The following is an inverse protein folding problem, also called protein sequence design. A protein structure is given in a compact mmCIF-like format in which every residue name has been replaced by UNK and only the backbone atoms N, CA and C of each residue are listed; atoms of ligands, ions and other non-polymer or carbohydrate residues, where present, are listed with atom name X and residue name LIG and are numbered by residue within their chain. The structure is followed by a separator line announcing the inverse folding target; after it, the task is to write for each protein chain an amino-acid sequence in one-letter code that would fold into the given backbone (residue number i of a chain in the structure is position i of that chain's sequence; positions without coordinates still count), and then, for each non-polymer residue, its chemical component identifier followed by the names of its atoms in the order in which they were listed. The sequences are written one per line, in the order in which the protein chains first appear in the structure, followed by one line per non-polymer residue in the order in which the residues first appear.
data_IF_034208678599
#
_entry.id   IF_034208678599
#
_cell.length_a   1.000
_cell.length_b   1.000
_cell.length_c   1.000
_cell.angle_alpha   90.00
_cell.angle_beta   90.00
_cell.angle_gamma   90.00
#
_symmetry.space_group_name_H-M   'P 1'
#
loop_
_entity.id
_entity.type
_entity.pdbx_description
1 polymer ?
#
# COMPACT_ATOMS: atom_id res chain seq x y z
N UNK A 1 24.97 45.73 -12.20
CA UNK A 1 24.64 45.24 -10.33
C UNK A 1 23.51 44.01 -10.40
N UNK A 2 22.66 44.05 -11.74
CA UNK A 2 22.06 43.01 -11.49
C UNK A 2 22.40 41.44 -12.30
N UNK A 3 23.46 41.83 -13.62
CA UNK A 3 24.00 40.46 -13.68
C UNK A 3 24.41 39.29 -12.67
N UNK A 4 25.32 39.82 -11.93
CA UNK A 4 26.03 39.48 -10.61
C UNK A 4 25.13 38.74 -9.82
N UNK A 5 23.71 39.14 -9.60
CA UNK A 5 22.79 38.90 -8.87
C UNK A 5 22.52 37.72 -9.73
N UNK A 6 21.98 37.47 -10.76
CA UNK A 6 21.76 36.39 -11.92
C UNK A 6 22.87 35.12 -12.08
N UNK A 7 23.91 35.31 -11.63
CA UNK A 7 24.77 33.85 -11.78
C UNK A 7 24.99 33.85 -10.31
N UNK A 8 24.70 34.55 -9.36
CA UNK A 8 25.02 33.96 -8.28
C UNK A 8 23.46 33.35 -7.52
N UNK A 9 22.29 33.18 -8.43
CA UNK A 9 20.84 32.45 -8.46
C UNK A 9 21.41 31.16 -9.17
N UNK A 10 21.97 31.00 -10.07
CA UNK A 10 22.41 30.26 -10.78
C UNK A 10 23.58 29.09 -9.85
N UNK A 11 24.43 29.62 -9.16
CA UNK A 11 25.47 28.92 -8.88
C UNK A 11 24.25 28.35 -7.35
N UNK A 12 23.48 28.93 -6.74
CA UNK A 12 22.76 28.58 -5.56
C UNK A 12 21.72 27.43 -6.39
N UNK A 13 21.30 27.52 -7.40
CA UNK A 13 20.77 26.57 -8.22
C UNK A 13 21.06 25.14 -8.55
N UNK A 14 22.48 25.54 -8.59
CA UNK A 14 23.38 24.55 -9.32
C UNK A 14 24.22 23.57 -7.71
N UNK A 15 23.71 24.53 -6.57
CA UNK A 15 23.89 24.04 -5.18
C UNK A 15 23.07 23.04 -4.51
N UNK A 16 21.93 22.80 -5.12
CA UNK A 16 20.21 22.25 -4.73
C UNK A 16 20.60 21.12 -5.05
N UNK A 17 21.93 20.66 -5.17
CA UNK A 17 21.89 19.09 -5.37
C UNK A 17 22.54 18.33 -3.54
N UNK A 18 21.74 18.69 -2.74
CA UNK A 18 22.37 18.20 -1.00
C UNK A 18 21.43 17.15 -1.68
N UNK A 19 22.24 16.09 -1.62
CA UNK A 19 22.35 14.69 -1.47
C UNK A 19 21.63 14.88 0.09
N UNK A 20 20.31 14.24 -0.09
CA UNK A 20 19.45 14.15 1.20
C UNK A 20 20.83 12.87 1.86
N UNK A 21 21.09 13.60 2.70
CA UNK A 21 21.79 12.32 4.18
C UNK A 21 20.80 11.70 4.26
N UNK A 22 21.11 9.91 4.13
CA UNK A 22 20.06 9.09 4.85
C UNK A 22 20.35 8.95 6.31
N UNK A 23 19.77 9.93 7.34
CA UNK A 23 20.14 9.45 8.12
C UNK A 23 19.94 7.81 8.81
N UNK A 24 20.16 6.75 9.30
CA UNK A 24 20.21 5.46 9.60
C UNK A 24 19.82 5.44 10.85
N UNK A 25 20.39 6.63 11.64
CA UNK A 25 20.20 6.36 13.37
C UNK A 25 20.12 7.80 13.69
N UNK A 26 19.12 8.25 14.61
CA UNK A 26 19.08 9.30 14.67
C UNK A 26 19.70 9.63 16.53
N UNK A 27 20.50 10.42 16.89
CA UNK A 27 20.51 10.75 18.07
C UNK A 27 19.36 10.63 19.32
N UNK A 28 19.87 10.04 20.46
CA UNK A 28 19.53 9.62 21.44
C UNK A 28 18.17 8.36 21.15
N UNK A 29 18.16 7.81 20.01
CA UNK A 29 17.49 6.51 19.91
C UNK A 29 18.71 5.46 20.32
N UNK A 30 17.79 4.25 20.63
CA UNK A 30 18.99 2.98 20.99
C UNK A 30 19.58 2.08 19.65
N UNK A 31 18.25 2.61 18.94
CA UNK A 31 18.30 1.56 17.24
C UNK A 31 17.82 1.96 16.23
N UNK A 32 17.98 1.89 15.21
CA UNK A 32 16.95 2.02 14.15
C UNK A 32 15.86 1.63 13.93
N UNK A 33 14.81 2.54 13.18
CA UNK A 33 13.84 2.17 12.62
C UNK A 33 13.67 1.71 11.13
N UNK A 34 14.75 1.37 10.25
CA UNK A 34 14.89 1.27 9.31
C UNK A 34 15.20 -0.12 9.02
N UNK A 35 14.43 -0.85 8.23
CA UNK A 35 15.02 -2.30 8.27
C UNK A 35 15.98 -2.04 6.71
N UNK A 36 16.74 -3.65 6.57
CA UNK A 36 17.67 -3.48 5.34
C UNK A 36 17.59 -2.99 3.65
N UNK A 37 16.18 -3.34 3.68
CA UNK A 37 15.50 -2.46 2.49
C UNK A 37 15.66 -1.37 2.13
N UNK A 38 15.38 -0.62 3.37
CA UNK A 38 15.07 0.86 3.43
C UNK A 38 16.67 1.32 2.58
N UNK A 39 17.72 0.89 3.25
CA UNK A 39 19.05 1.17 2.45
C UNK A 39 19.17 0.83 1.27
N UNK A 40 17.75 0.00 0.20
CA UNK A 40 18.02 0.16 -1.23
C UNK A 40 17.76 1.66 -1.64
N UNK A 41 17.29 2.39 -0.57
CA UNK A 41 17.04 4.04 -1.80
C UNK A 41 15.00 3.49 -2.11
N UNK A 42 14.43 4.44 -1.98
CA UNK A 42 13.15 5.06 -2.20
C UNK A 42 13.27 5.14 -3.99
N UNK A 43 13.43 4.10 -4.89
CA UNK A 43 13.20 4.42 -5.83
C UNK A 43 13.00 3.01 -7.16
N UNK A 44 12.92 2.86 -8.32
CA UNK A 44 12.57 1.95 -9.14
C UNK A 44 13.48 0.41 -8.88
N UNK A 45 14.42 1.21 -8.88
CA UNK A 45 15.89 -0.04 -8.56
C UNK A 45 15.75 -0.52 -7.41
N UNK A 46 15.73 0.21 -6.50
CA UNK A 46 15.38 -0.24 -4.88
C UNK A 46 14.38 -1.25 -4.64
N UNK A 47 12.81 -0.93 -5.07
CA UNK A 47 11.97 -1.59 -5.10
C UNK A 47 12.48 -3.00 -6.16
N UNK A 48 12.88 -3.13 -7.59
CA UNK A 48 12.51 -4.11 -8.28
C UNK A 48 13.53 -4.73 -7.59
N UNK A 49 15.06 -4.68 -7.34
CA UNK A 49 16.04 -5.37 -6.11
C UNK A 49 15.27 -6.16 -4.92
N UNK A 50 14.56 -5.18 -4.55
CA UNK A 50 14.16 -5.60 -2.97
C UNK A 50 13.38 -6.88 -3.21
N UNK A 51 12.09 -6.75 -4.57
CA UNK A 51 11.35 -7.41 -4.78
C UNK A 51 12.20 -9.05 -5.24
N UNK A 52 12.86 -8.83 -6.47
CA UNK A 52 13.45 -9.97 -6.66
C UNK A 52 14.30 -10.82 -5.83
N UNK A 53 14.73 -10.45 -4.67
CA UNK A 53 15.70 -10.78 -3.42
C UNK A 53 14.37 -11.58 -2.88
N UNK A 54 13.23 -11.20 -2.74
CA UNK A 54 12.69 -11.93 -1.86
C UNK A 54 12.04 -13.53 -2.74
N UNK A 55 11.39 -13.04 -4.17
CA UNK A 55 12.04 -14.32 -5.07
C UNK A 55 12.97 -15.24 -4.67
N UNK A 56 14.05 -15.04 -5.09
CA UNK A 56 15.08 -15.78 -4.60
C UNK A 56 15.56 -16.19 -3.31
N UNK A 57 14.90 -15.95 -2.11
CA UNK A 57 14.66 -16.17 -0.86
C UNK A 57 13.81 -17.16 -0.41
N UNK A 58 12.46 -16.66 -1.09
CA UNK A 58 11.10 -17.14 -0.67
C UNK A 58 10.30 -18.56 -1.74
N UNK A 59 10.69 -19.44 -1.58
CA UNK A 59 9.95 -20.76 -2.48
C UNK A 59 8.48 -20.12 -2.64
N UNK A 60 7.71 -20.00 -1.80
CA UNK A 60 6.77 -19.82 -1.55
C UNK A 60 6.40 -18.82 -2.18
N UNK A 61 6.80 -18.07 -1.77
CA UNK A 61 7.08 -15.84 -2.51
C UNK A 61 7.09 -16.23 -4.31
N UNK A 62 8.06 -16.64 -4.54
CA UNK A 62 8.26 -16.99 -5.76
C UNK A 62 7.03 -17.56 -6.65
N UNK A 63 6.67 -18.91 -6.07
CA UNK A 63 5.17 -19.58 -7.08
C UNK A 63 4.28 -19.13 -7.02
N UNK A 64 4.08 -18.15 -5.62
CA UNK A 64 2.84 -17.47 -5.68
C UNK A 64 3.13 -16.46 -6.59
N UNK A 65 3.93 -15.97 -7.17
CA UNK A 65 3.98 -14.78 -8.18
C UNK A 65 3.93 -15.69 -9.56
N UNK A 66 4.55 -16.75 -9.34
CA UNK A 66 4.74 -17.25 -11.03
C UNK A 66 3.06 -18.05 -11.42
N UNK A 67 2.04 -18.30 -10.39
CA UNK A 67 1.13 -19.00 -10.20
C UNK A 67 0.09 -17.40 -10.70
N UNK A 68 0.14 -16.37 -10.24
CA UNK A 68 -0.82 -15.18 -10.38
C UNK A 68 -0.68 -14.76 -11.70
N UNK A 69 0.55 -14.77 -11.94
CA UNK A 69 1.14 -14.20 -13.35
C UNK A 69 0.54 -15.39 -14.75
N UNK A 70 -0.11 -16.96 -14.06
CA UNK A 70 -0.12 -17.71 -15.49
C UNK A 70 0.82 -19.13 -15.63
N UNK A 71 1.65 -19.11 -14.82
CA UNK A 71 2.64 -20.17 -14.91
C UNK A 71 2.76 -21.21 -13.65
N UNK A 72 1.59 -22.34 -13.92
CA UNK A 72 1.15 -23.43 -13.25
C UNK A 72 1.95 -24.21 -12.74
N UNK A 73 3.54 -23.71 -11.90
CA UNK A 73 4.70 -24.55 -12.15
C UNK A 73 4.41 -24.92 -10.46
N UNK A 74 4.96 -26.41 -9.76
CA UNK A 74 4.57 -26.48 -8.61
C UNK A 74 5.67 -26.15 -7.83
N UNK A 75 5.44 -26.00 -6.75
CA UNK A 75 6.63 -25.52 -5.72
C UNK A 75 7.19 -26.62 -4.83
N UNK A 76 8.22 -27.13 -5.42
CA UNK A 76 9.21 -28.33 -4.90
C UNK A 76 10.44 -27.57 -5.18
N UNK A 77 11.34 -28.20 -3.45
CA UNK A 77 12.95 -27.82 -3.88
C UNK A 77 13.41 -27.78 -5.33
N UNK A 78 13.65 -29.18 -6.23
CA UNK A 78 13.74 -29.02 -7.59
C UNK A 78 13.61 -27.85 -8.32
N UNK A 79 12.43 -27.92 -8.44
CA UNK A 79 11.84 -26.20 -9.14
C UNK A 79 12.28 -25.01 -9.33
N UNK A 80 12.84 -24.98 -7.46
CA UNK A 80 13.07 -23.71 -7.20
C UNK A 80 14.52 -23.85 -7.37
N UNK A 81 15.83 -25.03 -6.73
CA UNK A 81 16.78 -25.15 -7.50
C UNK A 81 17.36 -24.75 -8.85
N UNK A 82 16.20 -25.06 -9.80
CA UNK A 82 16.03 -24.67 -10.95
C UNK A 82 15.64 -23.59 -11.53
N UNK A 83 15.39 -22.68 -10.78
CA UNK A 83 14.60 -21.53 -11.36
C UNK A 83 15.65 -20.40 -10.90
N UNK A 84 16.35 -19.57 -12.20
CA UNK A 84 17.06 -18.35 -12.21
C UNK A 84 16.23 -17.34 -11.55
N UNK A 85 16.75 -16.47 -11.00
CA UNK A 85 16.18 -14.87 -10.94
C UNK A 85 17.64 -13.88 -10.51
N UNK A 86 17.75 -13.13 -12.13
CA UNK A 86 18.33 -12.20 -12.42
C UNK A 86 18.34 -10.59 -12.30
N UNK A 87 18.80 -9.51 -11.96
CA UNK A 87 18.21 -8.49 -11.96
C UNK A 87 19.46 -7.18 -12.78
N UNK A 88 18.41 -6.21 -13.69
CA UNK A 88 19.61 -5.27 -14.53
C UNK A 88 20.35 -5.91 -15.27
N UNK A 89 19.89 -7.06 -16.10
CA UNK A 89 20.38 -8.01 -17.18
C UNK A 89 20.63 -7.00 -18.69
N UNK A 90 21.95 -6.84 -18.67
CA UNK A 90 21.57 -5.95 -19.96
C UNK A 90 22.28 -7.05 -21.49
N UNK A 91 21.50 -6.43 -22.26
CA UNK A 91 21.28 -7.13 -23.86
C UNK A 91 21.22 -5.76 -24.95
N UNK A 92 21.27 -6.46 -25.82
CA UNK A 92 21.54 -5.40 -27.52
C UNK A 92 20.22 -4.38 -27.26
N UNK A 93 19.34 -4.60 -26.76
CA UNK A 93 17.70 -3.95 -26.72
C UNK A 93 17.86 -2.45 -25.57
N UNK A 94 18.31 -3.41 -24.62
CA UNK A 94 18.15 -2.58 -23.30
C UNK A 94 18.68 -3.06 -21.86
N UNK A 95 18.13 -2.89 -20.74
CA UNK A 95 18.33 -3.42 -19.69
C UNK A 95 17.25 -3.85 -18.89
N UNK A 96 16.99 -5.13 -18.07
CA UNK A 96 16.13 -5.85 -18.17
C UNK A 96 15.85 -5.35 -16.70
N UNK A 97 14.82 -5.48 -15.68
CA UNK A 97 15.06 -4.81 -14.21
C UNK A 97 14.82 -6.25 -13.90
N UNK A 98 14.19 -7.32 -13.95
CA UNK A 98 13.82 -8.35 -13.26
C UNK A 98 13.92 -9.66 -14.95
N UNK A 99 14.38 -10.78 -14.60
CA UNK A 99 14.31 -12.27 -15.52
C UNK A 99 14.51 -13.15 -14.23
N UNK A 100 13.00 -14.08 -14.67
CA UNK A 100 12.78 -15.18 -13.91
C UNK A 100 13.26 -16.44 -14.98
N UNK A 101 13.70 -17.76 -14.89
CA UNK A 101 13.90 -18.39 -16.05
C UNK A 101 14.05 -20.10 -15.52
N UNK A 102 13.04 -20.77 -16.31
CA UNK A 102 13.42 -22.12 -15.73
C UNK A 102 13.45 -22.63 -17.13
N UNK A 103 14.58 -23.43 -17.86
CA UNK A 103 15.14 -24.00 -19.45
C UNK A 103 14.16 -24.85 -18.97
N UNK A 104 13.57 -24.94 -20.56
CA UNK A 104 12.75 -25.59 -21.31
C UNK A 104 10.99 -25.37 -20.38
N UNK A 105 10.93 -24.52 -20.07
CA UNK A 105 9.88 -24.42 -19.18
C UNK A 105 8.86 -22.69 -19.07
N UNK A 106 9.87 -22.27 -18.99
CA UNK A 106 9.53 -20.47 -18.93
C UNK A 106 10.47 -19.23 -18.64
N UNK A 107 10.18 -18.05 -19.47
CA UNK A 107 10.70 -17.26 -19.24
C UNK A 107 9.74 -15.97 -18.98
N UNK A 108 10.13 -15.38 -17.89
CA UNK A 108 9.85 -14.25 -17.60
C UNK A 108 10.29 -12.94 -17.49
N UNK A 109 10.05 -11.90 -17.92
CA UNK A 109 10.92 -10.55 -18.14
C UNK A 109 10.29 -9.70 -17.61
N UNK A 110 10.49 -8.83 -15.84
CA UNK A 110 9.62 -7.89 -15.50
C UNK A 110 10.46 -6.56 -15.59
N UNK A 111 9.62 -5.49 -16.11
CA UNK A 111 10.06 -4.30 -16.29
C UNK A 111 8.84 -3.37 -15.63
N UNK A 112 9.81 -2.88 -14.07
CA UNK A 112 9.49 -2.20 -13.27
C UNK A 112 9.50 -1.04 -13.65
N UNK A 113 8.06 0.21 -13.20
CA UNK A 113 7.67 1.24 -13.61
C UNK A 113 6.93 2.20 -12.15
N UNK A 114 7.48 3.12 -11.49
CA UNK A 114 7.44 3.69 -9.85
C UNK A 114 7.32 5.08 -10.30
N UNK A 115 6.88 5.93 -11.72
CA UNK A 115 6.05 7.07 -12.16
C UNK A 115 5.57 6.78 -13.53
N UNK A 116 4.90 7.84 -13.70
CA UNK A 116 3.58 8.01 -14.81
C UNK A 116 4.07 8.25 -16.37
N UNK A 117 5.49 7.70 -16.86
CA UNK A 117 5.82 7.78 -18.02
C UNK A 117 5.88 6.66 -18.90
N UNK A 118 4.76 6.61 -19.80
CA UNK A 118 4.65 5.89 -21.08
C UNK A 118 5.07 4.65 -21.44
N UNK A 119 4.47 3.77 -20.75
CA UNK A 119 4.28 2.41 -21.29
C UNK A 119 4.01 1.96 -22.61
N UNK A 120 3.98 2.96 -23.55
CA UNK A 120 3.75 2.54 -25.28
C UNK A 120 5.08 2.34 -25.76
N UNK A 121 6.12 3.19 -25.56
CA UNK A 121 7.25 2.67 -26.65
C UNK A 121 7.93 1.61 -26.26
N UNK A 122 8.15 1.29 -25.08
CA UNK A 122 9.03 -0.22 -24.63
C UNK A 122 8.52 -1.55 -24.52
N UNK A 123 7.33 -1.84 -25.21
CA UNK A 123 6.08 -2.97 -24.73
C UNK A 123 6.71 -3.84 -26.31
N UNK A 124 7.68 -3.47 -27.27
CA UNK A 124 8.16 -4.14 -28.24
C UNK A 124 9.55 -3.87 -28.29
N UNK A 125 10.00 -3.90 -27.00
CA UNK A 125 11.98 -3.76 -27.31
C UNK A 125 11.81 -5.20 -26.82
N UNK A 126 11.77 -5.45 -25.83
CA UNK A 126 12.35 -6.91 -25.14
C UNK A 126 11.42 -8.08 -25.76
N UNK A 127 10.42 -8.09 -26.97
CA UNK A 127 10.19 -9.01 -27.52
C UNK A 127 10.88 -10.29 -28.37
N UNK A 128 12.16 -9.83 -28.69
CA UNK A 128 12.84 -10.57 -29.18
C UNK A 128 13.83 -11.02 -27.83
N UNK A 129 13.84 -10.65 -27.05
CA UNK A 129 15.00 -11.04 -25.58
C UNK A 129 14.31 -12.48 -25.25
N UNK A 130 13.68 -13.32 -25.76
CA UNK A 130 12.75 -14.29 -24.97
C UNK A 130 13.84 -15.32 -25.80
N UNK A 131 14.68 -16.01 -24.49
CA UNK A 131 14.87 -17.34 -24.68
C UNK A 131 13.24 -18.65 -25.71
N UNK A 132 13.87 -20.09 -26.20
CA UNK A 132 13.24 -20.73 -26.73
C UNK A 132 12.32 -21.49 -25.50
N UNK A 133 11.80 -21.15 -25.11
CA UNK A 133 10.89 -21.52 -24.01
C UNK A 133 9.67 -21.91 -24.15
N UNK A 134 8.77 -22.78 -23.34
CA UNK A 134 7.39 -22.86 -23.66
C UNK A 134 6.47 -21.95 -22.97
N UNK A 135 6.89 -21.23 -22.23
CA UNK A 135 6.01 -19.98 -21.67
C UNK A 135 6.67 -18.70 -21.34
N UNK A 136 6.32 -17.56 -22.32
CA UNK A 136 6.66 -16.60 -22.42
C UNK A 136 6.18 -15.22 -21.22
N UNK A 137 7.00 -14.60 -20.89
CA UNK A 137 5.45 -13.68 -20.31
C UNK A 137 6.79 -12.26 -19.86
N UNK A 138 6.17 -11.23 -20.33
CA UNK A 138 6.69 -9.92 -20.53
C UNK A 138 5.58 -9.32 -19.07
N UNK A 139 6.17 -8.92 -17.82
CA UNK A 139 5.27 -8.19 -16.78
C UNK A 139 5.97 -6.88 -16.94
N UNK A 140 4.49 -5.83 -16.76
CA UNK A 140 5.20 -4.70 -16.27
C UNK A 140 4.41 -4.51 -15.05
N UNK A 141 5.03 -4.10 -13.98
CA UNK A 141 4.95 -3.68 -12.74
C UNK A 141 4.89 -2.13 -12.35
N UNK A 142 3.96 -1.44 -12.50
CA UNK A 142 4.04 -0.27 -11.98
C UNK A 142 2.70 0.34 -10.48
N UNK A 143 3.11 2.01 -10.58
CA UNK A 143 2.47 2.20 -9.50
C UNK A 143 1.03 2.13 -9.23
N UNK A 144 0.57 2.56 -11.38
CA UNK A 144 -0.76 2.99 -11.04
C UNK A 144 -1.38 1.29 -12.06
N UNK A 145 -3.15 0.58 -11.80
CA UNK A 145 -2.99 -0.53 -12.36
C UNK A 145 -3.70 -0.22 -13.69
N UNK A 146 -2.94 -0.33 -14.40
CA UNK A 146 -3.57 -0.34 -16.24
C UNK A 146 -4.05 -1.96 -16.28
N UNK A 147 -4.86 -2.44 -15.90
CA UNK A 147 -5.17 -3.91 -16.30
C UNK A 147 -5.49 -4.52 -17.32
N UNK A 148 -4.52 -4.13 -18.42
CA UNK A 148 -4.91 -4.19 -19.97
C UNK A 148 -3.96 -5.52 -20.40
N UNK A 149 -4.52 -6.93 -20.25
CA UNK A 149 -3.58 -8.34 -20.62
C UNK A 149 -3.72 -7.57 -22.43
N UNK A 150 -2.27 -8.10 -23.01
CA UNK A 150 -2.63 -8.15 -24.37
C UNK A 150 -1.62 -9.20 -24.52
N UNK A 151 -2.26 -10.14 -26.03
CA UNK A 151 -1.59 -11.08 -26.84
C UNK A 151 -0.56 -10.74 -27.85
N UNK A 152 0.75 -10.64 -28.11
CA UNK A 152 1.21 -10.31 -29.56
C UNK A 152 2.28 -11.74 -29.83
N UNK A 153 2.14 -12.43 -30.47
CA UNK A 153 2.68 -13.40 -30.96
C UNK A 153 2.45 -14.71 -30.14
N UNK A 154 3.11 -15.21 -29.34
CA UNK A 154 3.49 -16.01 -28.59
C UNK A 154 3.86 -15.55 -26.52
N UNK A 155 4.01 -14.43 -26.93
CA UNK A 155 4.77 -13.75 -25.76
C UNK A 155 3.16 -13.04 -25.38
N UNK A 156 2.66 -13.46 -23.58
CA UNK A 156 2.02 -12.81 -22.65
C UNK A 156 2.44 -11.75 -22.21
N UNK A 157 1.55 -10.32 -22.64
CA UNK A 157 1.98 -9.02 -21.95
C UNK A 157 1.34 -8.55 -20.79
N UNK A 158 1.23 -8.55 -19.31
CA UNK A 158 0.53 -8.53 -18.34
C UNK A 158 1.23 -7.06 -17.59
N UNK A 159 -0.07 -6.60 -16.95
CA UNK A 159 0.21 -5.01 -16.50
C UNK A 159 -0.36 -5.47 -14.97
N UNK A 160 0.84 -5.43 -14.01
CA UNK A 160 0.71 -5.62 -12.96
C UNK A 160 0.77 -4.30 -11.62
N UNK A 161 -0.07 -3.67 -10.91
CA UNK A 161 0.68 -3.05 -9.56
C UNK A 161 1.62 -3.28 -8.74
N UNK A 162 2.10 -2.81 -8.53
CA UNK A 162 2.60 -3.32 -7.14
C UNK A 162 2.42 -3.55 -5.94
N UNK A 163 0.75 -3.09 -6.03
CA UNK A 163 -0.47 -3.14 -4.82
C UNK A 163 -0.92 -4.86 -5.12
N UNK A 164 -0.72 -5.61 -6.28
CA UNK A 164 -0.90 -6.94 -6.63
C UNK A 164 0.23 -7.90 -5.85
N UNK A 165 1.18 -7.10 -6.14
CA UNK A 165 2.14 -7.85 -5.93
C UNK A 165 2.28 -7.80 -4.08
N UNK A 166 2.11 -6.82 -3.46
CA UNK A 166 1.82 -6.24 -1.89
C UNK A 166 0.67 -7.33 -1.18
N UNK A 167 -0.80 -7.13 -1.91
CA UNK A 167 -1.67 -7.94 -1.76
C UNK A 167 -1.02 -9.53 -1.51
N UNK A 168 -0.49 -9.40 -3.04
CA UNK A 168 -0.09 -11.09 -2.83
C UNK A 168 0.62 -11.74 -1.69
N UNK A 169 1.48 -10.97 -0.58
CA UNK A 169 2.44 -11.34 -0.18
C UNK A 169 1.83 -11.14 1.56
N UNK A 170 0.53 -9.74 1.70
CA UNK A 170 -0.32 -9.26 2.45
C UNK A 170 -1.37 -10.53 2.80
N UNK A 171 -0.54 -11.76 3.37
CA UNK A 171 -1.60 -12.42 3.76
C UNK A 171 -1.21 -13.56 5.14
N UNK A 172 -1.71 -14.77 5.88
CA UNK A 172 -1.27 -15.37 6.80
C UNK A 172 -0.25 -16.26 7.22
N UNK A 173 0.14 -16.80 5.82
CA UNK A 173 0.72 -17.72 5.12
C UNK A 173 2.72 -17.17 5.44
N UNK A 174 2.75 -15.53 5.21
CA UNK A 174 3.78 -14.93 5.41
C UNK A 174 3.97 -13.83 6.92
N UNK A 175 2.78 -14.09 7.64
CA UNK A 175 2.54 -13.51 9.06
C UNK A 175 3.72 -13.55 10.34
N UNK A 176 4.83 -15.01 9.84
CA UNK A 176 5.67 -14.89 10.34
C UNK A 176 7.11 -14.46 9.92
N UNK A 177 7.17 -14.22 8.69
CA UNK A 177 7.96 -14.22 7.72
C UNK A 177 8.74 -12.77 7.74
N UNK A 178 9.75 -12.35 8.79
CA UNK A 178 10.08 -11.22 8.87
C UNK A 178 10.59 -10.40 7.69
N UNK A 179 11.41 -11.48 7.03
CA UNK A 179 11.32 -10.79 5.25
C UNK A 179 10.79 -10.19 4.59
N UNK A 180 9.75 -11.04 4.26
CA UNK A 180 8.48 -10.46 3.43
C UNK A 180 7.55 -9.24 4.47
N UNK A 181 7.20 -9.01 5.49
CA UNK A 181 6.93 -8.43 6.30
C UNK A 181 8.64 -6.84 6.32
N UNK A 182 9.40 -7.05 5.89
CA UNK A 182 10.11 -6.07 5.53
C UNK A 182 10.24 -5.69 4.54
N UNK A 183 10.10 -6.30 3.21
CA UNK A 183 9.54 -5.76 1.78
C UNK A 183 8.39 -5.35 2.27
N UNK A 184 7.11 -5.50 2.54
CA UNK A 184 5.73 -5.19 2.71
C UNK A 184 5.90 -3.42 3.39
N UNK A 185 6.55 -3.63 4.80
CA UNK A 185 7.23 -2.09 5.36
C UNK A 185 7.96 -1.26 4.14
N UNK A 186 8.54 -1.99 3.73
CA UNK A 186 9.49 -0.98 2.54
C UNK A 186 8.72 -0.28 1.49
N UNK A 187 8.26 -1.32 0.62
CA UNK A 187 7.25 -0.86 -0.28
C UNK A 187 6.24 0.02 -0.03
N UNK A 188 5.60 0.07 1.27
CA UNK A 188 4.41 0.59 1.27
C UNK A 188 4.76 1.96 2.18
N UNK A 189 6.03 2.19 2.94
CA UNK A 189 6.58 3.27 2.96
C UNK A 189 6.83 4.13 1.84
N UNK A 190 8.08 3.48 1.07
CA UNK A 190 8.56 4.13 -0.31
C UNK A 190 7.39 4.94 -1.18
N UNK A 191 6.94 4.17 -1.24
CA UNK A 191 5.99 4.69 -2.72
C UNK A 191 4.49 4.73 -2.78
N UNK A 192 3.88 5.12 -1.91
CA UNK A 192 2.81 5.66 -1.30
C UNK A 192 1.61 4.81 -1.79
N UNK A 193 1.88 3.61 -2.15
CA UNK A 193 1.00 2.49 -3.18
C UNK A 193 -0.38 2.32 -1.81
N UNK A 194 -0.98 3.07 -2.38
CA UNK A 194 -2.83 3.46 -1.58
C UNK A 194 -3.80 2.92 -2.17
N UNK A 195 -3.70 3.06 -3.59
CA UNK A 195 -5.06 3.07 -3.96
C UNK A 195 -5.60 1.41 -4.45
N UNK A 196 -6.41 0.95 -3.94
CA UNK A 196 -8.05 0.07 -4.61
C UNK A 196 -8.37 -0.08 -2.95
N UNK A 197 -7.91 0.10 -2.19
CA UNK A 197 -9.20 0.09 -0.68
C UNK A 197 -9.05 1.52 -0.16
N UNK A 198 -9.16 2.91 -0.88
CA UNK A 198 -9.52 3.73 -0.34
C UNK A 198 -10.04 4.17 0.46
N UNK A 199 -11.41 3.65 1.04
CA UNK A 199 -12.23 4.58 2.22
C UNK A 199 -12.72 3.01 3.06
N UNK A 200 -12.01 3.21 4.28
CA UNK A 200 -12.37 2.00 5.16
C UNK A 200 -14.15 2.60 6.12
N UNK A 201 -14.97 1.77 5.43
CA UNK A 201 -16.42 1.63 6.39
C UNK A 201 -16.14 1.08 7.42
N UNK A 202 -16.46 1.14 8.44
CA UNK A 202 -17.53 0.63 9.52
C UNK A 202 -18.07 1.25 10.24
N UNK A 203 -18.98 -0.35 10.49
CA UNK A 203 -19.85 0.64 11.78
C UNK A 203 -19.46 0.85 13.30
N UNK A 204 -19.66 1.68 13.61
CA UNK A 204 -19.51 2.62 14.90
C UNK A 204 -20.41 3.44 15.92
N UNK A 205 -21.35 1.60 16.44
CA UNK A 205 -22.02 2.05 17.15
C UNK A 205 -21.56 2.08 19.21
N UNK A 206 -20.70 1.87 19.30
CA UNK A 206 -20.28 1.91 20.29
C UNK A 206 -19.53 3.30 20.94
N UNK A 207 -20.33 3.81 22.05
CA UNK A 207 -20.03 4.82 22.52
C UNK A 207 -18.39 5.35 23.18
N UNK A 208 -17.59 4.35 23.28
CA UNK A 208 -16.56 4.79 23.50
C UNK A 208 -15.80 5.05 22.31
N UNK A 209 -15.83 4.05 20.99
CA UNK A 209 -15.42 4.40 19.83
C UNK A 209 -15.81 5.67 18.87
N UNK A 210 -17.19 6.13 19.38
CA UNK A 210 -17.73 7.36 18.56
C UNK A 210 -17.11 8.40 19.40
N UNK A 211 -16.87 8.41 20.83
CA UNK A 211 -16.02 9.02 21.26
C UNK A 211 -14.29 9.57 21.36
N UNK A 212 -14.10 8.39 20.64
CA UNK A 212 -12.31 8.24 20.33
C UNK A 212 -12.62 8.93 18.98
N UNK A 213 -13.33 8.69 17.92
CA UNK A 213 -13.74 9.51 16.66
C UNK A 213 -13.76 10.81 16.40
N UNK A 214 -15.39 11.42 17.54
CA UNK A 214 -15.36 12.53 17.05
C UNK A 214 -14.30 13.57 18.07
N UNK A 215 -13.92 13.48 19.27
CA UNK A 215 -13.08 14.02 20.15
C UNK A 215 -11.80 14.34 20.24
N UNK A 216 -11.35 12.64 19.45
CA UNK A 216 -9.71 12.38 19.39
C UNK A 216 -9.75 12.24 18.10
N UNK A 217 -10.33 11.96 17.13
CA UNK A 217 -9.70 11.60 15.19
C UNK A 217 -8.69 10.61 15.10
N UNK A 218 -9.44 9.62 16.70
CA UNK A 218 -8.91 8.03 16.27
C UNK A 218 -10.04 7.23 16.07
N UNK A 219 -9.31 6.13 14.77
CA UNK A 219 -10.27 5.07 14.97
C UNK A 219 -9.24 3.91 15.80
N UNK A 220 -9.95 3.13 16.39
CA UNK A 220 -9.27 1.89 16.80
C UNK A 220 -9.85 0.01 16.33
N UNK A 221 -9.26 -0.71 15.94
CA UNK A 221 -9.65 -2.38 16.23
C UNK A 221 -8.68 -3.17 16.44
N UNK A 222 -9.52 -4.05 16.24
CA UNK A 222 -8.33 -5.37 16.48
C UNK A 222 -7.43 -5.71 15.15
N UNK A 223 -6.37 -5.96 15.54
CA UNK A 223 -5.73 -6.22 14.79
C UNK A 223 -5.92 -6.54 13.56
N UNK A 224 -5.59 -5.57 12.36
CA UNK A 224 -5.82 -5.94 11.17
C UNK A 224 -4.79 -5.00 9.51
N UNK A 225 -4.88 -5.86 8.56
CA UNK A 225 -3.94 -5.50 8.13
C UNK A 225 -4.44 -4.49 6.68
N UNK A 226 -4.00 -4.01 6.01
CA UNK A 226 -4.17 -3.15 5.20
C UNK A 226 -4.21 -1.43 5.23
N UNK A 227 -4.19 -1.18 4.25
CA UNK A 227 -4.00 0.86 4.32
C UNK A 227 -4.23 1.63 3.89
N UNK A 228 -5.83 1.61 4.29
CA UNK A 228 -6.67 2.30 3.60
C UNK A 228 -6.31 4.02 3.50
N UNK A 229 -7.00 4.73 2.62
CA UNK A 229 -6.66 6.23 2.50
C UNK A 229 -7.87 7.00 3.28
N UNK A 230 -8.58 6.42 3.66
CA UNK A 230 -9.84 7.71 4.33
C UNK A 230 -10.32 6.14 5.14
N UNK A 231 -11.19 6.72 6.70
CA UNK A 231 -11.65 6.61 7.08
C UNK A 231 -13.19 7.42 7.36
N UNK A 232 -14.28 6.24 7.08
CA UNK A 232 -16.11 6.50 7.22
C UNK A 232 -16.75 5.79 8.06
N UNK A 233 -16.83 6.36 9.16
CA UNK A 233 -17.54 5.63 10.35
C UNK A 233 -19.19 5.57 9.46
N UNK A 234 -20.13 4.65 9.81
CA UNK A 234 -21.28 4.11 9.86
C UNK A 234 -21.76 4.31 11.04
N UNK A 235 -22.75 5.41 11.24
CA UNK A 235 -23.49 5.39 12.43
C UNK A 235 -24.59 4.75 12.60
N UNK A 236 -25.59 3.54 13.84
CA UNK A 236 -26.10 3.01 13.91
C UNK A 236 -27.41 3.87 14.31
N UNK A 237 -28.48 3.29 13.96
CA UNK A 237 -29.41 3.66 14.55
C UNK A 237 -29.19 4.11 16.23
N UNK A 238 -28.82 2.90 16.72
CA UNK A 238 -28.65 2.90 18.51
C UNK A 238 -27.78 3.86 18.48
N UNK A 239 -26.75 4.36 17.92
CA UNK A 239 -25.92 5.52 18.04
C UNK A 239 -26.68 7.03 18.67
N UNK A 240 -27.89 7.01 18.19
CA UNK A 240 -28.23 8.49 18.49
C UNK A 240 -28.11 9.72 18.08
N UNK A 241 -27.06 9.66 17.21
CA UNK A 241 -26.50 10.59 16.51
C UNK A 241 -27.36 12.09 16.35
N UNK A 242 -27.42 13.33 15.92
CA UNK A 242 -27.99 14.42 15.43
C UNK A 242 -28.28 13.98 13.75
N UNK A 243 -27.50 13.54 13.01
CA UNK A 243 -27.10 12.90 11.68
C UNK A 243 -27.92 12.24 11.09
N UNK A 244 -28.81 11.33 12.35
CA UNK A 244 -29.23 9.96 12.18
C UNK A 244 -28.37 9.06 11.70
N UNK A 245 -29.14 7.71 11.31
CA UNK A 245 -28.19 6.36 11.00
C UNK A 245 -27.45 7.08 9.41
N UNK A 246 -26.23 6.58 9.26
CA UNK A 246 -25.84 6.41 8.05
C UNK A 246 -24.04 6.96 7.88
N UNK A 247 -23.19 6.76 7.30
CA UNK A 247 -22.41 7.81 6.55
C UNK A 247 -22.72 9.02 7.13
N UNK A 248 -21.84 10.02 8.00
CA UNK A 248 -22.17 11.74 7.94
C UNK A 248 -20.48 12.13 7.50
N UNK A 249 -19.51 11.04 7.45
CA UNK A 249 -18.80 12.19 7.79
C UNK A 249 -17.66 11.06 7.12
N UNK A 250 -16.48 11.81 6.76
CA UNK A 250 -14.83 11.18 5.97
C UNK A 250 -14.09 12.01 6.49
N UNK A 251 -13.20 11.31 6.53
CA UNK A 251 -11.49 11.71 7.43
C UNK A 251 -10.56 10.93 7.10
N UNK A 252 -9.35 11.47 6.66
CA UNK A 252 -8.36 10.87 5.86
C UNK A 252 -7.43 10.56 6.77
N UNK A 253 -6.97 9.33 6.85
CA UNK A 253 -6.10 8.43 7.40
C UNK A 253 -4.74 8.89 6.89
N UNK A 254 -4.23 9.80 7.91
CA UNK A 254 -2.37 10.17 8.02
C UNK A 254 -1.60 9.09 8.44
N UNK A 255 -2.41 8.42 9.39
CA UNK A 255 -0.61 7.43 9.80
C UNK A 255 -1.79 5.96 10.57
N UNK A 256 -1.37 4.99 10.53
CA UNK A 256 -1.22 3.58 11.01
C UNK A 256 -0.62 3.12 11.87
N UNK A 257 -0.73 2.73 12.86
CA UNK A 257 -0.24 2.02 13.98
C UNK A 257 -0.68 1.18 15.06
N UNK A 258 0.18 -0.28 14.80
CA UNK A 258 -0.37 -1.06 15.56
C UNK A 258 0.30 -1.59 16.55
N UNK A 259 -0.75 -1.02 18.14
CA UNK A 259 0.65 -1.33 19.05
C UNK A 259 -0.39 -1.51 20.05
N UNK A 260 0.38 -1.65 21.31
CA UNK A 260 -0.72 -1.87 22.85
C UNK A 260 -0.87 -0.15 23.43
N UNK A 261 -1.96 0.28 24.15
CA UNK A 261 -2.17 1.86 24.44
C UNK A 261 -0.81 2.07 25.37
N UNK A 262 -0.32 1.31 26.33
CA UNK A 262 1.05 1.61 26.67
C UNK A 262 2.22 2.24 26.06
N UNK A 263 1.75 1.32 24.92
CA UNK A 263 3.25 1.93 24.11
C UNK A 263 3.30 3.56 23.59
N UNK A 264 2.42 3.77 23.16
CA UNK A 264 2.01 5.27 22.55
C UNK A 264 2.94 6.42 22.44
N UNK A 265 3.48 6.28 23.86
CA UNK A 265 4.51 7.63 23.82
C UNK A 265 5.54 7.41 23.14
N UNK A 266 5.78 5.73 23.12
CA UNK A 266 6.97 6.08 22.59
C UNK A 266 7.20 5.87 20.84
N UNK A 267 5.84 6.18 20.07
CA UNK A 267 5.15 6.69 19.13
C UNK A 267 5.44 8.20 18.25
N UNK A 268 6.04 8.97 19.65
CA UNK A 268 5.34 10.20 19.46
C UNK A 268 6.08 10.77 18.05
N UNK A 269 7.05 10.62 17.67
CA UNK A 269 7.86 10.79 16.59
C UNK A 269 7.25 10.56 15.67
N UNK A 270 6.98 9.03 15.26
CA UNK A 270 5.53 8.78 14.03
C UNK A 270 5.14 9.76 13.80
N UNK A 271 4.15 10.07 15.24
CA UNK A 271 2.84 10.53 15.13
C UNK A 271 3.61 12.16 14.46
N UNK A 272 4.21 12.42 14.78
CA UNK A 272 4.96 14.01 14.47
C UNK A 272 5.35 14.18 13.33
N UNK A 273 5.89 12.78 12.45
CA UNK A 273 5.59 12.89 11.19
C UNK A 273 4.08 12.33 10.24
N UNK A 274 3.31 12.48 11.03
CA UNK A 274 1.91 12.31 10.37
C UNK A 274 1.52 13.43 9.93
N UNK A 275 1.96 14.65 10.53
CA UNK A 275 1.18 15.90 10.55
C UNK A 275 1.98 17.12 11.22
N UNK A 276 1.94 18.22 10.60
CA UNK A 276 2.81 18.99 11.27
C UNK A 276 2.08 20.06 12.37
N UNK A 277 0.90 19.28 13.08
CA UNK A 277 0.06 19.68 14.23
C UNK A 277 0.84 18.89 15.16
N UNK A 278 1.07 19.54 16.41
CA UNK A 278 1.17 19.32 17.86
C UNK A 278 0.07 18.81 18.43
N UNK A 279 -0.93 19.14 18.63
CA UNK A 279 -2.30 19.32 19.10
C UNK A 279 -2.79 18.22 18.88
N UNK A 280 -2.86 17.89 17.75
CA UNK A 280 -3.64 16.63 16.68
C UNK A 280 -2.70 15.30 17.58
N UNK A 281 -1.43 15.94 17.52
CA UNK A 281 -0.65 14.48 18.24
C UNK A 281 -1.61 14.40 19.55
N UNK A 282 -1.32 14.99 20.58
CA UNK A 282 -1.86 15.52 21.71
C UNK A 282 -3.26 14.56 21.75
N UNK A 283 -4.14 14.83 21.22
CA UNK A 283 -5.60 14.49 21.39
C UNK A 283 -5.40 12.81 20.51
N UNK A 284 -4.68 12.42 19.49
CA UNK A 284 -4.51 11.44 19.23
C UNK A 284 -4.24 10.34 20.41
N UNK A 285 -2.89 10.58 21.21
CA UNK A 285 -2.18 10.32 22.48
C UNK A 285 -2.89 9.89 23.38
N UNK A 286 -4.27 11.15 23.75
CA UNK A 286 -5.34 11.16 24.73
C UNK A 286 -6.48 10.12 24.23
N UNK A 287 -6.44 9.77 22.93
CA UNK A 287 -7.79 8.99 22.33
C UNK A 287 -7.38 7.30 23.01
N UNK A 288 -5.77 7.12 22.63
CA UNK A 288 -5.78 5.68 22.66
C UNK A 288 -5.71 5.60 23.77
N UNK A 289 -5.42 6.42 25.29
CA UNK A 289 -5.58 6.14 26.45
C UNK A 289 -6.52 6.60 27.08
N UNK A 290 -7.97 6.58 26.71
CA UNK A 290 -9.24 6.28 26.83
C UNK A 290 -9.98 5.23 27.71
N UNK A 291 -9.08 4.20 27.76
CA UNK A 291 -9.80 2.70 28.05
C UNK A 291 -8.50 2.51 28.91
N UNK A 292 -7.70 2.47 30.40
CA UNK A 292 -7.01 1.84 30.77
C UNK A 292 -7.10 0.05 31.34
N UNK A 293 -8.16 -0.36 30.89
CA UNK A 293 -8.94 -1.50 30.93
C UNK A 293 -8.01 -2.67 30.06
N UNK A 294 -7.64 -2.24 29.01
CA UNK A 294 -7.43 -2.70 27.69
C UNK A 294 -5.61 -2.18 27.47
N UNK A 295 -4.47 -1.50 28.75
CA UNK A 295 -3.58 -1.34 28.00
C UNK A 295 -2.63 -2.07 27.51
N UNK A 296 -2.55 -3.60 27.93
CA UNK A 296 -1.62 -4.46 27.38
C UNK A 296 -2.37 -5.30 26.01
N UNK A 297 -3.68 -4.83 25.25
CA UNK A 297 -4.15 -5.46 24.53
C UNK A 297 -3.92 -4.95 23.19
N UNK A 298 -2.81 -5.52 22.27
CA UNK A 298 -2.92 -4.69 21.04
C UNK A 298 -3.47 -4.88 19.95
N UNK A 299 -3.69 -3.40 19.52
CA UNK A 299 -4.71 -2.65 18.16
C UNK A 299 -3.91 -1.98 17.44
N UNK A 300 -4.50 -2.37 16.37
CA UNK A 300 -4.91 -1.05 15.29
C UNK A 300 -5.26 -0.12 15.59
N UNK A 301 -4.58 1.00 15.12
CA UNK A 301 -5.22 2.62 15.55
C UNK A 301 -4.63 3.10 14.15
N UNK A 302 -6.05 3.90 13.82
CA UNK A 302 -5.67 4.85 12.57
C UNK A 302 -5.79 5.97 13.03
N UNK A 303 -5.44 6.99 12.99
CA UNK A 303 -4.79 8.45 13.15
C UNK A 303 -5.67 9.52 12.26
N UNK A 304 -6.16 9.73 12.46
CA UNK A 304 -7.12 10.97 11.40
C UNK A 304 -7.13 12.46 11.45
N UNK A 305 -7.24 13.07 10.09
CA UNK A 305 -7.49 14.40 10.11
C UNK A 305 -8.71 14.77 10.86
N UNK A 306 -8.96 15.99 10.74
CA UNK A 306 -10.41 16.78 11.03
C UNK A 306 -11.81 15.78 10.13
N UNK A 307 -12.36 15.63 10.52
CA UNK A 307 -13.51 15.08 9.51
C UNK A 307 -14.66 15.89 8.97
N UNK A 308 -14.56 15.45 7.68
CA UNK A 308 -15.32 16.51 6.41
C UNK A 308 -16.70 16.01 7.01
N UNK A 309 -17.50 16.63 7.40
CA UNK A 309 -19.04 16.59 7.27
C UNK A 309 -19.98 16.18 5.90
N UNK A 310 -20.50 15.10 5.36
CA UNK A 310 -21.50 15.01 4.53
C UNK A 310 -22.63 16.03 4.58
N UNK A 311 -23.38 16.38 3.29
CA UNK A 311 -24.35 17.21 3.84
C UNK A 311 -25.68 15.93 3.83
N UNK A 312 -25.48 15.10 3.71
CA UNK A 312 -26.68 13.91 3.80
C UNK A 312 -26.11 12.32 4.60
N UNK A 313 -26.54 12.38 5.11
CA UNK A 313 -26.14 10.43 5.85
C UNK A 313 -26.81 9.53 4.24
N UNK A 314 -25.16 8.55 4.13
CA UNK A 314 -24.82 7.60 2.97
C UNK A 314 -25.63 6.75 3.68
N UNK A 315 -26.37 6.13 3.59
CA UNK A 315 -27.19 4.97 3.89
C UNK A 315 -26.64 3.72 3.10
N UNK A 316 -27.01 2.32 4.03
CA UNK A 316 -26.89 0.83 3.33
C UNK A 316 -27.69 0.75 2.07
N UNK A 317 -27.59 0.18 1.25
CA UNK A 317 -28.51 -0.51 0.46
C UNK A 317 -29.71 -1.11 0.85
N UNK A 318 -30.82 -0.85 0.75
CA UNK A 318 -32.30 -1.36 1.40
C UNK A 318 -32.25 -2.16 0.42
N UNK A 319 -31.97 -2.50 -0.71
CA UNK A 319 -32.70 -3.65 -1.69
C UNK A 319 -32.28 -4.99 -0.79
N UNK A 320 -33.39 -5.95 -1.33
CA UNK A 320 -33.24 -7.35 -0.89
C UNK A 320 -33.40 -8.03 -2.06
N UNK A 321 -32.67 -7.49 -3.29
CA UNK A 321 -31.70 -8.43 -4.27
C UNK A 321 -30.78 -9.02 -4.06
N UNK A 322 -30.35 -10.28 -4.85
CA UNK A 322 -29.03 -11.24 -4.65
C UNK A 322 -28.37 -10.65 -5.34
N UNK A 323 -27.12 -10.35 -4.51
CA UNK A 323 -25.63 -9.50 -5.30
C UNK A 323 -25.92 -7.96 -4.46
N UNK A 324 -26.87 -7.87 -3.53
CA UNK A 324 -26.60 -6.81 -3.33
C UNK A 324 -25.17 -6.23 -2.58
N UNK A 325 -24.70 -4.68 -2.45
CA UNK A 325 -23.75 -4.29 -2.10
C UNK A 325 -22.34 -4.63 -2.02
N UNK A 326 -22.10 -5.41 -3.49
CA UNK A 326 -20.68 -6.09 -3.96
C UNK A 326 -19.74 -5.18 -3.92
N UNK A 327 -20.34 -3.97 -4.39
CA UNK A 327 -19.36 -2.51 -4.54
C UNK A 327 -19.97 -1.26 -3.47
N UNK A 328 -21.14 -1.77 -2.85
CA UNK A 328 -21.31 -0.70 -1.35
C UNK A 328 -21.28 -1.40 -0.30
N UNK A 329 -21.93 -0.77 0.79
CA UNK A 329 -22.15 -1.37 2.42
C UNK A 329 -24.21 -2.38 1.75
N UNK A 330 -23.56 -3.73 1.85
CA UNK A 330 -24.74 -4.07 2.49
C UNK A 330 -25.37 -4.29 3.96
N UNK A 331 -26.61 -4.95 3.91
CA UNK A 331 -27.48 -4.61 5.47
C UNK A 331 -26.31 -4.53 6.49
N UNK A 332 -25.36 -5.59 6.33
CA UNK A 332 -24.50 -5.66 7.28
C UNK A 332 -23.28 -5.69 6.83
N UNK A 333 -22.41 -4.61 8.01
CA UNK A 333 -20.96 -3.97 7.29
C UNK A 333 -19.71 -5.32 7.70
N UNK A 334 -19.44 -5.88 6.84
CA UNK A 334 -18.26 -6.76 6.98
C UNK A 334 -16.98 -6.02 7.91
N UNK A 335 -16.61 -6.50 8.66
CA UNK A 335 -14.90 -6.60 9.22
C UNK A 335 -14.45 -5.87 8.03
N UNK A 336 -13.41 -4.87 7.86
CA UNK A 336 -12.31 -3.90 7.54
C UNK A 336 -13.12 -3.97 6.09
N UNK A 337 -14.36 -3.60 5.72
CA UNK A 337 -15.07 -3.39 4.76
C UNK A 337 -14.85 -1.68 3.93
N UNK A 338 -14.01 -2.22 2.63
CA UNK A 338 -13.53 -0.89 2.15
C UNK A 338 -14.08 -0.83 0.50
N UNK A 339 -14.27 0.39 0.55
CA UNK A 339 -15.23 0.90 -1.20
C UNK A 339 -14.15 1.63 -1.33
N UNK A 340 -14.08 2.08 -2.91
CA UNK A 340 -13.81 3.20 -4.21
C UNK A 340 -14.25 4.18 -3.79
N UNK A 341 -13.57 5.43 -3.90
CA UNK A 341 -13.72 6.89 -4.06
C UNK A 341 -14.95 7.27 -5.20
N UNK A 342 -14.73 5.97 -5.93
CA UNK A 342 -15.42 6.32 -7.08
C UNK A 342 -16.61 5.75 -6.84
N UNK A 343 -16.96 4.97 -6.45
CA UNK A 343 -18.27 4.47 -5.83
C UNK A 343 -18.93 5.06 -4.40
N UNK A 344 -17.84 5.52 -3.51
CA UNK A 344 -18.45 7.03 -2.45
C UNK A 344 -19.14 8.11 -3.27
N UNK A 345 -18.51 8.69 -4.56
CA UNK A 345 -18.58 9.66 -4.89
C UNK A 345 -20.18 9.52 -5.85
N UNK A 346 -20.20 8.51 -6.20
CA UNK A 346 -21.36 8.39 -7.10
C UNK A 346 -22.69 8.27 -6.19
N UNK A 347 -22.46 7.56 -4.85
CA UNK A 347 -23.52 7.53 -3.85
C UNK A 347 -24.08 8.89 -3.34
N UNK A 348 -22.85 10.07 -3.42
CA UNK A 348 -22.65 11.41 -3.30
C UNK A 348 -23.87 12.00 -3.92
N UNK A 349 -23.59 11.86 -5.37
CA UNK A 349 -24.45 12.43 -5.92
C UNK A 349 -25.85 12.15 -6.58
N UNK A 350 -25.87 10.62 -6.35
CA UNK A 350 -27.36 9.62 -6.78
C UNK A 350 -28.57 10.04 -5.48
N UNK A 351 -28.00 10.63 -4.70
CA UNK A 351 -28.85 11.29 -3.46
C UNK A 351 -29.59 12.92 -3.44
N UNK A 352 -28.74 13.46 -4.61
CA UNK A 352 -29.64 14.46 -5.35
C UNK A 352 -30.38 14.22 -6.19
#
# INVERSE_FOLDING_TARGET
MQAQRSMKLLELLRYSHTKLVMKIKHTGLRRSALNTFDLLGVNEVGLSKAFAYILGREPTALYQFLHHIGISTKNTSANFKDTSIETERVRNEGRTDIEIRQKGKFHVIIECKVHSNKVQSQRTQYLKSFSNDPKKILCFITQQNDFKKQITETIAILNLGWMDIANLFDNKQFQHNSLIKNFLSFAMKGFKMREQKEILIQDLGNAKEIKRFRNFQVYRRDVIFGSPLYFSPYFTRNSRQPEGEGISYLSKILGILTLSPKEIENFTDDLNNFTNKPELVKKWIAGIKIDSSEKNKIFTYFFLEEPLKLNSPLQKDGTNKKGRGKDWIAAMIPKNRCVTFSEFTRRLIEKK
#
